data_IF_603417823928
#
_entry.id   IF_603417823928
#
_cell.length_a   1.000
_cell.length_b   1.000
_cell.length_c   1.000
_cell.angle_alpha   90.00
_cell.angle_beta   90.00
_cell.angle_gamma   90.00
#
_symmetry.space_group_name_H-M   'P 1'
#
loop_
_entity.id
_entity.type
_entity.pdbx_description
1 polymer ?
#
# COMPACT_ATOMS: atom_id res chain seq x y z
N UNK A 1 -21.39 10.46 -4.37
CA UNK A 1 -20.51 11.26 -4.79
C UNK A 1 -20.09 12.05 -5.94
N UNK A 2 -18.89 11.13 -6.60
CA UNK A 2 -18.41 11.60 -7.92
C UNK A 2 -19.65 11.46 -9.13
N UNK A 3 -20.29 10.85 -8.92
CA UNK A 3 -21.88 10.58 -10.03
C UNK A 3 -22.47 12.21 -9.98
N UNK A 4 -22.68 11.96 -8.80
CA UNK A 4 -23.87 13.81 -8.56
C UNK A 4 -23.33 14.28 -9.30
N UNK A 5 -21.91 14.97 -9.33
CA UNK A 5 -21.33 15.98 -9.87
C UNK A 5 -21.58 15.75 -11.14
N UNK A 6 -20.67 14.71 -11.05
CA UNK A 6 -20.51 14.43 -13.08
C UNK A 6 -21.99 15.13 -14.18
N UNK A 7 -23.39 14.35 -13.18
CA UNK A 7 -24.81 14.47 -14.05
C UNK A 7 -25.20 15.94 -13.64
N UNK A 8 -24.49 16.77 -12.64
CA UNK A 8 -24.98 18.23 -12.35
C UNK A 8 -24.30 19.08 -13.43
N UNK A 9 -23.14 18.81 -13.47
CA UNK A 9 -21.93 19.68 -14.40
C UNK A 9 -22.25 19.27 -15.90
N UNK A 10 -22.98 17.86 -16.46
CA UNK A 10 -23.48 17.95 -17.67
C UNK A 10 -24.82 18.78 -17.75
N UNK A 11 -25.94 18.53 -16.86
CA UNK A 11 -26.82 19.31 -17.11
C UNK A 11 -26.17 20.62 -16.90
N UNK A 12 -25.73 21.65 -16.70
CA UNK A 12 -25.33 22.71 -16.59
C UNK A 12 -24.97 22.94 -17.93
N UNK A 13 -23.66 22.40 -18.43
CA UNK A 13 -23.27 22.39 -19.63
C UNK A 13 -24.06 22.37 -20.90
N UNK A 14 -25.27 21.41 -20.34
CA UNK A 14 -26.31 21.38 -21.92
C UNK A 14 -27.22 22.27 -21.46
N UNK A 15 -27.51 22.89 -20.69
CA UNK A 15 -28.51 24.06 -20.42
C UNK A 15 -28.01 25.45 -20.95
N UNK A 16 -26.61 25.86 -21.22
CA UNK A 16 -25.85 26.54 -21.53
C UNK A 16 -25.77 27.16 -22.77
N UNK A 17 -26.02 27.84 -23.55
CA UNK A 17 -25.84 28.03 -25.07
C UNK A 17 -24.08 28.54 -24.96
N UNK A 18 -23.28 27.94 -25.63
CA UNK A 18 -22.01 28.33 -25.98
C UNK A 18 -21.97 28.95 -27.59
N UNK A 19 -21.56 29.93 -27.51
CA UNK A 19 -21.12 30.63 -28.75
C UNK A 19 -19.75 30.93 -29.10
N UNK A 20 -19.11 29.99 -29.80
CA UNK A 20 -17.68 30.00 -30.04
C UNK A 20 -17.50 30.36 -32.04
N UNK A 21 -16.28 31.13 -31.98
CA UNK A 21 -15.87 31.38 -33.38
C UNK A 21 -14.73 30.43 -33.88
N UNK A 22 -14.69 29.14 -33.14
CA UNK A 22 -13.75 28.19 -33.58
C UNK A 22 -14.34 26.99 -32.85
N UNK A 23 -15.06 26.48 -33.49
CA UNK A 23 -16.14 25.18 -33.45
C UNK A 23 -15.37 23.69 -34.14
N UNK A 24 -14.33 22.66 -33.46
CA UNK A 24 -13.85 21.89 -33.56
C UNK A 24 -14.59 21.00 -34.35
N UNK A 25 -14.56 20.28 -35.25
CA UNK A 25 -14.66 19.15 -35.64
C UNK A 25 -15.29 17.89 -34.98
N UNK A 26 -16.46 17.12 -35.34
CA UNK A 26 -16.43 16.21 -34.12
C UNK A 26 -15.16 15.09 -34.40
N UNK A 27 -14.67 14.91 -35.47
CA UNK A 27 -13.43 13.92 -35.19
C UNK A 27 -12.46 14.70 -34.57
N UNK A 28 -12.08 15.97 -34.71
CA UNK A 28 -11.07 16.78 -34.05
C UNK A 28 -10.97 16.42 -32.66
N UNK A 29 -12.51 17.39 -32.22
CA UNK A 29 -12.55 16.93 -31.15
C UNK A 29 -12.41 15.77 -30.51
N UNK A 30 -12.79 14.17 -30.70
CA UNK A 30 -13.05 13.16 -30.33
C UNK A 30 -11.55 12.86 -30.50
N UNK A 31 -11.09 12.94 -31.46
CA UNK A 31 -9.15 13.35 -31.97
C UNK A 31 -8.51 13.65 -30.69
N UNK A 32 -8.57 15.34 -30.11
CA UNK A 32 -8.16 15.43 -29.35
C UNK A 32 -8.68 14.89 -27.91
N UNK A 33 -9.58 14.72 -27.45
CA UNK A 33 -10.24 14.08 -26.06
C UNK A 33 -9.56 12.70 -25.93
N UNK A 34 -9.31 11.81 -27.08
CA UNK A 34 -8.46 10.70 -26.84
C UNK A 34 -7.16 10.88 -26.52
N UNK A 35 -6.75 11.64 -27.04
CA UNK A 35 -5.03 12.23 -27.10
C UNK A 35 -5.16 12.60 -25.36
N UNK A 36 -5.92 14.19 -25.08
CA UNK A 36 -5.81 14.43 -24.01
C UNK A 36 -6.11 13.16 -22.63
N UNK A 37 -6.53 12.26 -23.08
CA UNK A 37 -7.18 11.36 -21.67
C UNK A 37 -6.09 10.22 -22.11
N UNK A 38 -5.67 9.68 -22.79
CA UNK A 38 -4.10 9.10 -22.97
C UNK A 38 -3.15 9.67 -22.17
N UNK A 39 -2.58 10.84 -22.86
CA UNK A 39 -1.85 11.50 -21.74
C UNK A 39 -1.82 11.35 -20.17
N UNK A 40 -3.05 12.33 -20.02
CA UNK A 40 -3.53 12.01 -18.79
C UNK A 40 -3.51 10.53 -17.77
N UNK A 41 -3.80 9.45 -18.23
CA UNK A 41 -3.35 8.15 -18.28
C UNK A 41 -1.30 7.79 -18.16
N UNK A 42 -1.02 8.32 -18.78
CA UNK A 42 0.05 8.38 -18.85
C UNK A 42 0.99 9.24 -17.82
N UNK A 43 0.73 10.21 -17.77
CA UNK A 43 1.37 11.60 -17.11
C UNK A 43 0.89 10.80 -15.75
N UNK A 44 0.08 11.04 -15.27
CA UNK A 44 -0.90 10.32 -13.77
C UNK A 44 -0.08 9.51 -13.10
N UNK A 45 -0.21 7.90 -13.87
CA UNK A 45 0.71 7.35 -13.51
C UNK A 45 2.43 7.13 -13.48
N UNK A 46 2.78 8.42 -14.37
CA UNK A 46 4.26 7.89 -14.56
C UNK A 46 4.40 8.99 -13.29
N UNK A 47 3.81 10.56 -12.79
CA UNK A 47 3.95 11.16 -11.67
C UNK A 47 4.00 10.17 -10.32
N UNK A 48 3.20 9.89 -10.01
CA UNK A 48 2.98 8.72 -9.05
C UNK A 48 4.02 8.16 -8.69
N UNK A 49 4.89 7.30 -9.50
CA UNK A 49 5.89 6.65 -9.41
C UNK A 49 6.92 7.19 -8.80
N UNK A 50 6.99 8.41 -9.46
CA UNK A 50 8.65 9.71 -9.39
C UNK A 50 8.08 10.32 -7.76
N UNK A 51 6.58 10.29 -7.53
CA UNK A 51 6.80 10.63 -6.58
C UNK A 51 7.30 9.63 -5.09
N UNK A 52 6.65 8.24 -5.59
CA UNK A 52 6.84 7.03 -4.32
C UNK A 52 8.65 6.70 -4.48
N UNK A 53 9.21 7.11 -5.87
CA UNK A 53 9.97 6.80 -5.58
C UNK A 53 11.18 7.92 -5.01
N UNK A 54 10.57 9.29 -4.92
CA UNK A 54 11.42 10.27 -4.42
C UNK A 54 11.42 10.00 -3.32
N UNK A 55 9.68 9.67 -2.06
CA UNK A 55 9.21 9.42 -0.67
C UNK A 55 10.42 8.30 -0.23
N UNK A 56 10.73 7.36 -1.01
CA UNK A 56 11.20 5.71 -0.64
C UNK A 56 13.11 6.53 -0.59
N UNK A 57 13.45 6.98 -1.33
CA UNK A 57 14.53 7.86 -1.49
C UNK A 57 15.11 8.76 -0.35
N UNK A 58 14.23 8.99 0.06
CA UNK A 58 14.39 10.82 0.93
C UNK A 58 14.18 9.82 2.78
N UNK A 59 13.00 8.24 2.67
CA UNK A 59 13.23 7.34 3.72
C UNK A 59 14.35 6.95 4.01
N UNK A 60 14.63 6.15 3.08
CA UNK A 60 16.57 5.62 3.24
C UNK A 60 17.50 6.21 3.07
N UNK A 61 17.49 7.55 2.80
CA UNK A 61 19.04 8.41 2.82
C UNK A 61 18.89 8.87 4.00
N UNK A 62 17.98 9.11 5.04
CA UNK A 62 17.39 9.85 6.10
C UNK A 62 17.19 9.05 7.49
N UNK A 63 17.06 7.67 7.05
CA UNK A 63 16.53 6.83 8.01
C UNK A 63 15.64 6.90 8.88
N UNK A 64 14.49 7.82 7.87
CA UNK A 64 13.00 8.09 8.67
C UNK A 64 12.15 6.90 9.24
N UNK A 65 12.30 6.49 10.65
CA UNK A 65 11.40 5.75 10.92
C UNK A 65 9.56 5.04 10.21
N UNK A 66 9.06 4.58 9.56
CA UNK A 66 7.47 4.37 9.31
C UNK A 66 6.97 4.65 10.67
N UNK A 67 5.36 4.62 9.99
CA UNK A 67 4.61 4.78 11.10
C UNK A 67 5.13 2.97 11.97
N UNK A 68 5.03 1.84 11.40
CA UNK A 68 5.10 0.98 11.83
C UNK A 68 6.52 -0.02 12.05
N UNK A 69 7.22 0.94 12.26
CA UNK A 69 9.01 0.85 12.02
C UNK A 69 9.80 -0.47 11.38
N UNK A 70 8.79 -0.61 9.95
CA UNK A 70 9.37 -2.04 9.23
C UNK A 70 10.66 -1.72 8.27
N UNK A 71 10.79 -0.19 8.23
CA UNK A 71 12.26 0.05 7.73
C UNK A 71 13.52 0.33 8.88
N UNK A 72 12.66 0.86 9.72
CA UNK A 72 14.21 0.80 10.89
C UNK A 72 13.65 1.16 12.80
N UNK A 73 14.49 1.22 13.00
CA UNK A 73 13.74 1.36 14.92
C UNK A 73 15.29 1.79 15.38
N UNK A 74 14.35 2.38 16.46
CA UNK A 74 15.90 2.93 17.22
C UNK A 74 16.33 1.88 18.22
N UNK A 75 17.24 2.14 18.48
CA UNK A 75 18.31 1.19 20.08
C UNK A 75 18.56 2.21 20.69
N UNK A 76 18.43 2.19 21.98
CA UNK A 76 19.32 3.15 23.39
C UNK A 76 20.46 1.76 23.41
N UNK A 77 21.56 2.43 23.15
CA UNK A 77 23.09 1.34 23.62
C UNK A 77 22.76 1.70 25.15
N UNK A 78 22.68 1.16 26.22
CA UNK A 78 22.80 0.90 27.86
C UNK A 78 24.56 1.65 28.10
N UNK A 79 24.74 2.45 28.85
CA UNK A 79 25.90 3.09 28.94
C UNK A 79 26.41 4.47 28.11
N UNK A 80 25.51 5.06 26.67
CA UNK A 80 26.13 6.12 25.86
C UNK A 80 24.30 6.95 25.96
N UNK A 81 24.81 7.99 25.68
CA UNK A 81 23.96 8.93 25.82
C UNK A 81 23.39 8.92 24.35
N UNK A 82 23.54 8.22 23.14
CA UNK A 82 23.57 7.98 22.20
C UNK A 82 22.65 6.75 21.68
N UNK A 83 21.60 7.43 20.42
CA UNK A 83 20.60 6.72 19.89
C UNK A 83 20.74 6.11 18.41
N UNK A 84 20.92 4.99 18.00
CA UNK A 84 21.16 4.53 16.92
C UNK A 84 19.98 3.88 15.98
N UNK A 85 19.78 4.26 14.99
CA UNK A 85 18.69 3.92 13.79
C UNK A 85 19.34 2.57 13.41
N UNK A 86 18.72 1.18 13.24
CA UNK A 86 19.06 0.16 12.78
C UNK A 86 17.78 -0.10 11.91
N UNK A 87 18.36 -0.49 10.45
CA UNK A 87 17.21 -1.09 9.51
C UNK A 87 16.67 -2.32 10.15
N UNK A 88 15.23 -2.54 9.92
CA UNK A 88 14.18 -3.67 10.19
C UNK A 88 13.99 -4.37 9.40
N UNK A 89 14.06 -5.88 9.25
CA UNK A 89 12.40 -6.46 8.98
C UNK A 89 12.67 -7.73 9.90
N UNK A 90 11.64 -7.49 10.83
CA UNK A 90 10.83 -8.96 11.42
C UNK A 90 9.76 -9.35 10.83
N UNK A 91 9.83 -10.01 9.70
CA UNK A 91 8.51 -10.50 9.23
C UNK A 91 8.30 -11.87 10.15
N UNK A 92 7.30 -10.97 10.86
CA UNK A 92 6.67 -12.15 12.34
C UNK A 92 7.47 -12.91 12.57
N UNK A 93 8.53 -13.47 12.36
CA UNK A 93 9.51 -14.65 12.77
C UNK A 93 11.09 -14.34 12.29
N UNK A 94 10.94 -13.89 14.07
CA UNK A 94 12.36 -14.24 15.02
C UNK A 94 12.18 -15.91 14.75
N UNK A 95 12.97 -17.11 14.13
CA UNK A 95 12.82 -17.75 14.05
C UNK A 95 11.90 -18.92 12.78
N UNK A 96 12.66 -18.41 11.24
CA UNK A 96 12.90 -19.94 11.02
C UNK A 96 14.79 -19.56 10.74
N UNK A 97 15.38 -20.10 11.55
CA UNK A 97 17.07 -20.50 11.73
C UNK A 97 17.83 -18.70 11.90
N UNK A 98 18.26 -18.76 12.93
CA UNK A 98 19.13 -18.14 13.60
C UNK A 98 20.39 -18.55 13.24
N UNK A 99 20.49 -19.86 11.99
CA UNK A 99 21.86 -20.61 11.25
C UNK A 99 22.57 -20.19 10.02
N UNK A 100 21.29 -18.68 9.66
CA UNK A 100 20.97 -18.63 8.07
C UNK A 100 20.80 -17.64 8.07
N UNK A 101 21.60 -16.51 7.94
CA UNK A 101 21.74 -15.00 7.51
C UNK A 101 21.61 -14.96 6.39
N UNK A 102 22.17 -16.38 5.45
CA UNK A 102 22.16 -16.64 3.78
C UNK A 102 21.89 -17.90 4.07
N UNK A 103 20.60 -18.49 3.77
CA UNK A 103 20.49 -19.53 2.89
C UNK A 103 19.00 -19.72 2.07
N UNK A 104 18.62 -18.83 0.95
CA UNK A 104 17.68 -19.12 0.14
C UNK A 104 16.81 -17.70 -0.16
N UNK A 105 16.99 -16.99 -0.88
CA UNK A 105 16.66 -15.86 -1.10
C UNK A 105 16.56 -14.55 -0.64
N UNK A 106 17.13 -13.59 -0.09
CA UNK A 106 17.67 -12.27 -0.31
C UNK A 106 16.44 -10.94 -0.77
N UNK A 107 16.20 -10.84 0.92
CA UNK A 107 15.54 -9.34 0.79
C UNK A 107 16.10 -8.52 2.32
N UNK A 108 16.59 -8.04 1.92
CA UNK A 108 17.23 -6.98 2.98
C UNK A 108 16.97 -5.59 3.13
N UNK A 109 16.23 -4.83 4.09
CA UNK A 109 15.91 -3.31 3.82
C UNK A 109 17.04 -2.40 3.72
N UNK A 110 18.62 -2.87 4.37
CA UNK A 110 19.47 -2.79 4.29
C UNK A 110 20.49 -2.52 2.42
N UNK A 111 19.70 -3.47 1.39
CA UNK A 111 20.38 -3.67 0.49
C UNK A 111 19.04 -3.15 -0.68
N UNK A 112 17.80 -3.74 -0.63
CA UNK A 112 16.69 -3.21 -1.18
C UNK A 112 15.36 -2.78 -0.33
N UNK A 113 14.87 -1.37 -0.72
CA UNK A 113 13.48 -1.04 -0.34
C UNK A 113 12.61 -1.69 -1.16
N UNK A 114 12.57 -2.64 -1.69
CA UNK A 114 11.24 -3.30 -2.42
C UNK A 114 10.91 -4.34 -1.99
N UNK A 115 11.15 -4.76 -0.51
CA UNK A 115 11.46 -6.26 0.03
C UNK A 115 9.66 -6.49 0.42
N UNK A 116 9.17 -7.16 0.50
CA UNK A 116 7.60 -7.40 0.62
C UNK A 116 7.70 -9.03 1.33
N UNK A 117 6.67 -8.78 2.10
CA UNK A 117 6.65 -10.59 2.71
C UNK A 117 5.27 -10.49 3.05
N UNK A 118 4.16 -11.66 3.04
CA UNK A 118 3.33 -11.93 3.48
C UNK A 118 2.32 -11.28 5.00
N UNK A 119 2.07 -10.31 5.16
CA UNK A 119 1.32 -9.88 6.17
C UNK A 119 0.63 -10.94 7.12
N UNK A 120 0.82 -10.73 8.63
CA UNK A 120 -0.06 -11.43 9.37
C UNK A 120 0.01 -10.65 10.65
N UNK A 121 -1.51 -11.32 11.65
CA UNK A 121 -1.38 -11.00 13.00
C UNK A 121 -0.48 -11.97 14.07
N UNK A 122 0.35 -11.38 14.60
CA UNK A 122 0.90 -12.04 15.57
C UNK A 122 0.89 -11.73 17.13
N UNK A 123 0.93 -13.11 17.59
CA UNK A 123 0.73 -13.26 19.50
C UNK A 123 2.19 -12.50 19.64
N UNK A 124 2.10 -11.22 19.95
CA UNK A 124 3.57 -10.82 20.74
C UNK A 124 2.81 -10.96 22.24
N UNK A 125 4.21 -12.15 23.16
CA UNK A 125 4.58 -12.28 24.61
C UNK A 125 5.80 -11.14 24.53
N UNK A 126 5.68 -9.94 24.99
CA UNK A 126 6.94 -8.93 25.20
C UNK A 126 7.42 -9.53 26.61
N UNK A 127 7.50 -10.58 26.85
CA UNK A 127 8.46 -10.15 28.32
C UNK A 127 9.66 -9.67 27.92
N UNK A 128 9.74 -8.15 29.19
CA UNK A 128 10.53 -7.13 28.94
C UNK A 128 11.88 -7.73 30.02
N UNK A 129 12.62 -8.36 28.93
CA UNK A 129 14.27 -8.94 29.56
C UNK A 129 15.28 -7.47 29.28
N UNK A 130 15.81 -6.95 30.45
CA UNK A 130 16.50 -6.09 30.23
C UNK A 130 17.81 -6.83 29.28
N UNK A 131 18.61 -6.01 28.19
CA UNK A 131 19.95 -6.24 27.22
C UNK A 131 19.73 -7.93 26.70
N UNK A 132 18.28 -8.46 26.40
CA UNK A 132 18.58 -8.89 24.82
C UNK A 132 17.83 -8.02 23.78
N UNK A 133 18.31 -8.98 22.43
CA UNK A 133 17.61 -8.53 21.15
C UNK A 133 16.42 -9.48 21.58
N UNK A 134 15.57 -8.30 20.94
CA UNK A 134 14.17 -8.83 21.05
C UNK A 134 13.78 -9.94 20.15
N UNK A 135 13.92 -11.29 20.23
CA UNK A 135 13.40 -12.18 19.64
C UNK A 135 11.72 -12.38 20.39
N UNK A 136 10.68 -12.02 19.65
CA UNK A 136 9.37 -12.53 20.39
C UNK A 136 9.42 -13.94 19.71
N UNK A 137 9.14 -14.67 20.44
CA UNK A 137 8.62 -15.87 20.21
C UNK A 137 7.07 -15.47 20.04
N UNK A 138 7.07 -15.16 18.27
CA UNK A 138 5.26 -14.77 18.25
C UNK A 138 4.66 -15.81 17.40
N UNK A 139 3.57 -15.96 17.97
CA UNK A 139 2.81 -17.38 17.02
C UNK A 139 2.31 -16.20 16.09
N UNK A 140 1.73 -17.28 14.58
CA UNK A 140 1.04 -16.39 13.70
C UNK A 140 -0.17 -16.32 14.66
N UNK A 141 -1.28 -15.51 14.51
CA UNK A 141 -2.88 -15.59 14.97
C UNK A 141 -3.43 -15.52 13.82
N UNK A 142 -3.43 -14.80 12.74
CA UNK A 142 -4.27 -14.92 11.66
C UNK A 142 -3.02 -14.28 10.36
N UNK A 143 -3.18 -14.93 9.56
CA UNK A 143 -2.43 -14.45 7.91
C UNK A 143 -3.44 -13.24 7.19
N UNK A 144 -3.17 -12.41 6.74
CA UNK A 144 -4.02 -11.31 6.05
C UNK A 144 -3.83 -11.71 4.61
N UNK A 145 -4.25 -12.38 4.08
CA UNK A 145 -4.68 -13.11 3.27
C UNK A 145 -4.33 -11.80 2.09
N UNK A 146 -3.55 -11.67 1.14
CA UNK A 146 -3.56 -10.43 -0.36
C UNK A 146 -2.42 -9.55 0.22
N UNK A 147 -2.45 -9.13 1.80
CA UNK A 147 -1.48 -7.96 2.35
C UNK A 147 -0.18 -8.48 2.48
N UNK A 148 0.41 -7.69 1.99
CA UNK A 148 2.06 -7.36 2.18
C UNK A 148 2.44 -6.33 3.01
N UNK A 149 3.47 -6.54 3.73
CA UNK A 149 4.38 -5.82 4.65
C UNK A 149 6.00 -5.87 3.79
N UNK A 150 6.44 -4.74 4.28
CA UNK A 150 7.90 -4.61 4.03
C UNK A 150 8.33 -3.45 4.21
N UNK A 151 9.58 -3.43 3.55
CA UNK A 151 10.61 -2.38 4.47
C UNK A 151 10.08 -0.92 4.04
N UNK A 152 9.96 -0.82 2.83
CA UNK A 152 8.70 0.57 2.32
C UNK A 152 7.77 0.35 2.54
N UNK A 153 6.90 0.54 3.47
CA UNK A 153 5.54 0.32 3.37
C UNK A 153 4.57 0.60 2.09
N UNK A 154 4.65 1.31 1.38
CA UNK A 154 4.08 1.97 0.27
C UNK A 154 4.32 0.97 -0.92
N UNK A 155 5.77 0.11 -1.05
CA UNK A 155 5.98 -0.99 -1.88
C UNK A 155 5.66 -1.82 -1.66
N UNK A 156 5.20 -2.20 -0.54
CA UNK A 156 4.44 -3.48 0.09
C UNK A 156 3.34 -3.25 0.08
N UNK A 157 2.65 -2.38 -0.12
CA UNK A 157 0.91 -2.29 -0.25
C UNK A 157 0.96 -2.09 -2.15
N UNK A 158 1.67 -1.62 -2.81
CA UNK A 158 1.70 -1.98 -4.17
C UNK A 158 1.23 -3.50 -5.07
N UNK A 159 2.34 -4.08 -3.95
CA UNK A 159 2.76 -5.44 -4.12
C UNK A 159 1.45 -6.67 -3.39
N UNK A 160 1.02 -5.37 -2.07
CA UNK A 160 -0.95 -6.57 -1.90
C UNK A 160 -2.11 -6.54 -2.61
N UNK A 161 -2.64 -6.83 -2.35
CA UNK A 161 -4.24 -7.07 -3.62
C UNK A 161 -5.02 -6.64 -2.18
N UNK A 162 -6.31 -7.01 -2.43
CA UNK A 162 -7.57 -6.37 -1.98
C UNK A 162 -8.60 -7.70 -1.11
N UNK A 163 -7.85 -8.99 -1.41
CA UNK A 163 -8.13 -9.90 -1.25
C UNK A 163 -8.77 -10.44 -0.02
N UNK A 164 -8.11 -9.90 1.14
CA UNK A 164 -9.16 -9.70 2.43
C UNK A 164 -10.24 -8.87 2.50
N UNK A 165 -10.10 -7.83 1.93
CA UNK A 165 -11.28 -7.19 2.26
C UNK A 165 -12.90 -7.56 1.45
N UNK A 166 -12.50 -8.43 0.49
CA UNK A 166 -14.00 -9.30 0.39
C UNK A 166 -14.50 -10.49 1.05
N UNK A 167 -13.75 -10.50 2.16
CA UNK A 167 -14.22 -11.74 3.18
C UNK A 167 -14.45 -11.08 4.39
N UNK A 168 -15.19 -11.33 5.30
CA UNK A 168 -16.27 -10.67 6.23
C UNK A 168 -14.99 -10.86 7.69
N UNK A 169 -14.79 -12.50 7.17
CA UNK A 169 -13.62 -13.18 8.45
C UNK A 169 -12.73 -12.32 8.76
N UNK A 170 -12.19 -11.81 7.68
CA UNK A 170 -10.48 -11.23 7.56
C UNK A 170 -10.91 -9.40 8.15
N UNK A 171 -11.62 -8.86 7.86
CA UNK A 171 -12.81 -7.53 8.67
C UNK A 171 -12.77 -7.99 10.36
N UNK A 172 -13.16 -8.89 10.62
CA UNK A 172 -13.45 -9.21 11.83
C UNK A 172 -12.71 -9.03 12.52
N UNK A 173 -11.22 -9.52 11.96
CA UNK A 173 -9.89 -9.32 12.91
C UNK A 173 -9.44 -8.25 13.19
N UNK A 174 -9.68 -7.27 12.26
CA UNK A 174 -9.12 -5.71 12.29
C UNK A 174 -10.41 -4.83 13.34
N UNK A 175 -11.21 -5.31 13.17
CA UNK A 175 -12.66 -4.87 13.79
C UNK A 175 -12.26 -5.16 15.45
N UNK A 176 -11.62 -6.01 15.53
CA UNK A 176 -11.41 -7.05 17.22
C UNK A 176 -9.97 -6.61 17.75
N UNK A 177 -9.08 -5.97 16.50
CA UNK A 177 -7.96 -5.54 17.00
C UNK A 177 -7.85 -4.44 17.44
N UNK A 178 -8.50 -3.35 17.08
CA UNK A 178 -9.33 -1.87 17.15
C UNK A 178 -10.08 -1.75 18.31
N UNK A 179 -10.67 -2.63 18.59
CA UNK A 179 -12.01 -2.51 19.71
C UNK A 179 -12.98 -1.75 18.32
N UNK A 180 -13.12 -1.04 17.52
CA UNK A 180 -13.79 -0.53 16.77
C UNK A 180 -15.22 -0.90 16.96
N UNK A 181 -16.12 0.08 17.46
CA UNK A 181 -17.61 -0.56 17.58
C UNK A 181 -18.43 -0.23 15.85
N UNK A 182 -17.57 -0.33 14.82
CA UNK A 182 -18.35 0.04 13.46
C UNK A 182 -17.78 -1.51 13.10
N UNK A 183 -19.43 -2.20 12.27
CA UNK A 183 -19.45 -2.86 11.26
C UNK A 183 -18.96 -2.64 9.91
N UNK A 184 -17.95 -2.72 9.35
CA UNK A 184 -17.14 -2.56 8.12
C UNK A 184 -17.62 -4.10 7.27
N UNK A 185 -18.18 -3.71 6.10
CA UNK A 185 -18.86 -4.81 5.05
C UNK A 185 -17.72 -4.94 4.21
N UNK A 186 -17.91 -6.26 3.67
CA UNK A 186 -17.12 -6.84 2.84
C UNK A 186 -17.31 -6.34 1.44
N UNK A 187 -16.20 -5.84 0.73
CA UNK A 187 -16.41 -5.76 -0.98
C UNK A 187 -17.43 -6.94 -1.82
N UNK A 188 -18.14 -6.35 -2.54
CA UNK A 188 -19.20 -7.33 -2.94
C UNK A 188 -18.49 -8.14 -4.08
N UNK A 189 -18.09 -9.17 -3.98
CA UNK A 189 -17.10 -9.81 -4.80
C UNK A 189 -18.43 -10.76 -6.47
N UNK A 190 -19.73 -10.16 -5.85
CA UNK A 190 -20.73 -10.64 -6.89
C UNK A 190 -20.89 -8.94 -8.23
N UNK A 191 -20.31 -7.93 -7.92
CA UNK A 191 -20.20 -6.69 -8.58
C UNK A 191 -19.35 -6.92 -9.56
N UNK A 192 -19.63 -6.75 -10.64
CA UNK A 192 -18.77 -6.81 -11.83
C UNK A 192 -17.81 -5.73 -11.65
N UNK A 193 -16.41 -5.99 -11.40
CA UNK A 193 -15.31 -5.23 -11.52
C UNK A 193 -14.47 -6.23 -12.53
N UNK A 194 -13.67 -5.17 -13.13
CA UNK A 194 -12.51 -5.94 -14.14
C UNK A 194 -11.38 -6.34 -13.40
N UNK A 195 -11.16 -6.04 -12.12
CA UNK A 195 -10.14 -6.11 -11.29
C UNK A 195 -10.49 -7.44 -9.91
N UNK A 196 -9.99 -8.44 -10.69
CA UNK A 196 -9.98 -9.40 -9.45
C UNK A 196 -9.79 -9.08 -8.09
N UNK A 197 -10.36 -9.75 -6.74
CA UNK A 197 -9.78 -9.72 -5.59
C UNK A 197 -8.32 -10.41 -5.52
N UNK A 198 -7.72 -11.12 -6.41
CA UNK A 198 -6.35 -11.31 -6.30
C UNK A 198 -5.39 -10.38 -7.21
N UNK A 199 -6.17 -9.35 -7.73
CA UNK A 199 -5.09 -7.94 -8.85
C UNK A 199 -4.28 -7.34 -7.58
N UNK A 200 -3.11 -7.38 -8.35
CA UNK A 200 -2.21 -6.35 -7.15
C UNK A 200 -2.66 -4.83 -7.21
N UNK A 201 -2.84 -3.55 -5.88
CA UNK A 201 -2.51 -2.71 -6.13
C UNK A 201 -2.01 -2.19 -7.11
N UNK A 202 -1.00 -2.11 -7.55
CA UNK A 202 0.06 -1.83 -8.59
C UNK A 202 -0.91 -2.02 -9.66
N UNK A 203 -1.27 -2.63 -10.04
CA UNK A 203 -1.91 -3.21 -10.97
C UNK A 203 -3.52 -2.41 -11.52
N UNK A 204 -4.22 -2.34 -10.35
CA UNK A 204 -5.35 -1.32 -10.38
C UNK A 204 -4.48 -0.14 -10.51
N UNK A 205 -3.33 0.16 -10.03
CA UNK A 205 -3.23 1.74 -10.12
C UNK A 205 -2.66 2.21 -11.38
N UNK A 206 -2.21 1.01 -11.98
CA UNK A 206 -1.17 1.22 -13.28
C UNK A 206 -2.37 1.26 -14.63
N UNK A 207 -4.07 0.83 -13.87
CA UNK A 207 -5.60 1.52 -14.66
C UNK A 207 -6.04 2.52 -13.84
N UNK A 208 -5.82 3.34 -13.20
CA UNK A 208 -6.05 4.47 -12.20
C UNK A 208 -7.39 4.13 -11.35
N UNK A 209 -7.37 2.83 -11.03
CA UNK A 209 -8.17 2.62 -10.69
C UNK A 209 -9.65 2.69 -11.72
N UNK A 210 -10.17 2.51 -12.55
CA UNK A 210 -11.04 2.81 -13.68
C UNK A 210 -11.42 1.34 -13.59
N UNK A 211 -12.85 1.52 -13.11
CA UNK A 211 -13.75 0.75 -13.86
C UNK A 211 -14.80 0.57 -14.82
N UNK A 212 -14.61 -0.30 -15.80
CA UNK A 212 -15.45 -0.88 -16.86
C UNK A 212 -16.79 -0.38 -16.68
#
# INVERSE_FOLDING_TARGET
MSRETVLHAQEQFLSTQFITLNALSKFDFDTYTAASIDQLNKTTVAEFYADNHFISSIIDQYEYTSALRTNFYTISIPGSNSYTNFPTVYPTQANLDQSSFISNGTCSCDVTSNCAYPAGIYNHSMSIVPNEIFLPDASLLFAVTGFKIGCVPQNALLQSTLECLYYQSCLNMFVALTAAITTVAPLNMSSSSRFLPTTTIELMFKNLMLES
#
